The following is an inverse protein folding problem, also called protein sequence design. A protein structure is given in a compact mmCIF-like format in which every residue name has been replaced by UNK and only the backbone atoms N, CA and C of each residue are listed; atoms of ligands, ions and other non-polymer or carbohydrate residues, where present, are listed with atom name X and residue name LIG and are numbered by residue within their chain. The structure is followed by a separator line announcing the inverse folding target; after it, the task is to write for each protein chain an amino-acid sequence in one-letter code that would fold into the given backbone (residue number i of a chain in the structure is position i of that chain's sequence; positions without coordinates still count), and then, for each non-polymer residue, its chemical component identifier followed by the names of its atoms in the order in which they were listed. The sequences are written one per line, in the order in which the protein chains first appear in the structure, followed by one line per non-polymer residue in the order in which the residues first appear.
data_IF_333574798690
#
_entry.id   IF_333574798690
#
_cell.length_a   1.000
_cell.length_b   1.000
_cell.length_c   1.000
_cell.angle_alpha   90.00
_cell.angle_beta   90.00
_cell.angle_gamma   90.00
#
_symmetry.space_group_name_H-M   'P 1'
#
loop_
_entity.id
_entity.type
_entity.pdbx_description
1 polymer ?
#
# COMPACT_ATOMS: atom_id res chain seq x y z
N UNK A 1 -5.17 -1.95 -29.29
CA UNK A 1 -3.96 -0.51 -28.83
C UNK A 1 -4.19 0.02 -27.65
N UNK A 2 -5.00 0.33 -27.09
CA UNK A 2 -4.97 1.38 -25.71
C UNK A 2 -4.80 0.41 -24.45
N UNK A 3 -5.39 -0.59 -24.34
CA UNK A 3 -5.52 -1.70 -23.07
C UNK A 3 -4.01 -1.87 -23.35
N UNK A 4 -3.25 -1.93 -24.37
CA UNK A 4 -1.79 -2.59 -24.10
C UNK A 4 -0.86 -1.47 -24.25
N UNK A 5 -0.74 -0.55 -24.19
CA UNK A 5 -0.47 0.87 -23.69
C UNK A 5 -0.94 0.92 -22.44
N UNK A 6 -1.75 1.00 -21.98
CA UNK A 6 -1.78 1.15 -20.55
C UNK A 6 -1.45 0.22 -19.57
N UNK A 7 -1.76 -1.19 -20.20
CA UNK A 7 -0.60 -2.39 -19.10
C UNK A 7 0.65 -2.17 -19.42
N UNK A 8 1.08 -1.66 -20.31
CA UNK A 8 2.86 -1.32 -20.31
C UNK A 8 3.15 -0.36 -19.40
N UNK A 9 2.47 0.78 -19.40
CA UNK A 9 2.32 2.01 -18.56
C UNK A 9 2.55 2.06 -16.97
N UNK A 10 1.16 1.21 -16.37
CA UNK A 10 0.65 0.96 -15.45
C UNK A 10 0.89 0.27 -14.44
N UNK A 11 1.79 -0.87 -15.32
CA UNK A 11 2.14 -1.85 -14.56
C UNK A 11 3.55 -2.93 -15.27
N UNK A 12 4.14 -2.52 -16.08
CA UNK A 12 5.51 -2.69 -16.60
C UNK A 12 6.44 -2.02 -15.84
N UNK A 13 6.26 -0.75 -16.63
CA UNK A 13 7.10 0.56 -16.40
C UNK A 13 7.38 0.71 -15.07
N UNK A 14 6.47 0.93 -13.89
CA UNK A 14 6.30 0.83 -12.56
C UNK A 14 7.40 -0.49 -12.13
N UNK A 15 7.36 -1.57 -12.61
CA UNK A 15 8.07 -2.41 -11.73
C UNK A 15 9.31 -2.85 -11.92
N UNK A 16 9.29 -2.25 -13.56
CA UNK A 16 10.95 -2.18 -13.91
C UNK A 16 11.92 -0.73 -13.19
N UNK A 17 11.23 -0.15 -12.66
CA UNK A 17 11.80 1.38 -12.08
C UNK A 17 11.78 1.10 -10.59
N UNK A 18 10.93 0.50 -9.69
CA UNK A 18 11.30 -0.50 -8.41
C UNK A 18 12.09 -1.24 -8.14
N UNK A 19 12.11 -2.52 -9.28
CA UNK A 19 13.32 -3.17 -9.21
C UNK A 19 14.50 -2.66 -9.49
N UNK A 20 14.66 -2.05 -10.53
CA UNK A 20 16.44 -1.31 -10.64
C UNK A 20 16.54 -0.37 -9.30
N UNK A 21 15.63 0.43 -9.32
CA UNK A 21 16.15 0.95 -7.62
C UNK A 21 16.43 -0.17 -6.60
N UNK A 22 15.68 -0.85 -6.31
CA UNK A 22 15.64 -2.23 -5.01
C UNK A 22 17.27 -3.00 -5.28
N UNK A 23 17.29 -3.44 -6.67
CA UNK A 23 18.60 -3.96 -7.06
C UNK A 23 19.84 -2.92 -6.29
N UNK A 24 19.74 -2.18 -7.18
CA UNK A 24 20.45 -0.81 -7.22
C UNK A 24 20.79 -0.42 -5.65
N UNK A 25 19.92 -0.52 -4.82
CA UNK A 25 19.75 -0.23 -3.25
C UNK A 25 20.67 -1.59 -2.58
N UNK A 26 20.20 -2.55 -2.79
CA UNK A 26 20.76 -3.62 -2.21
C UNK A 26 22.37 -3.92 -3.04
N UNK A 27 22.95 -3.83 -3.99
CA UNK A 27 24.04 -3.87 -4.64
C UNK A 27 25.11 -2.34 -3.57
N UNK A 28 24.31 -1.16 -3.49
CA UNK A 28 25.28 -0.51 -2.49
C UNK A 28 25.39 -0.66 -1.43
N UNK A 29 24.19 -1.46 -0.61
CA UNK A 29 24.05 -1.90 0.85
C UNK A 29 24.94 -2.91 1.36
N UNK A 30 25.63 -4.07 0.53
CA UNK A 30 26.19 -4.77 0.36
C UNK A 30 27.24 -4.46 -0.19
N UNK A 31 28.18 -3.45 -0.68
CA UNK A 31 29.52 -2.84 -0.71
C UNK A 31 30.01 -2.20 0.57
N UNK A 32 28.61 -1.46 1.06
CA UNK A 32 29.23 -0.35 2.77
C UNK A 32 29.19 -1.77 4.00
N UNK A 33 28.88 -2.77 3.53
CA UNK A 33 28.69 -3.74 4.54
C UNK A 33 30.19 -4.22 4.86
N UNK A 34 30.99 -4.16 4.05
CA UNK A 34 32.45 -4.95 3.68
C UNK A 34 32.92 -3.72 4.28
N UNK A 35 32.90 -2.14 3.70
CA UNK A 35 33.76 -1.77 3.71
C UNK A 35 33.52 -0.62 5.52
N UNK A 36 32.75 -0.75 5.57
CA UNK A 36 32.01 0.28 7.08
C UNK A 36 32.04 0.01 8.14
N UNK A 37 32.90 -0.07 9.00
CA UNK A 37 32.90 0.01 10.59
C UNK A 37 32.51 1.30 11.02
N UNK A 38 32.42 2.67 10.61
CA UNK A 38 33.16 3.69 10.91
C UNK A 38 32.23 4.85 11.00
N UNK A 39 31.31 5.21 9.30
CA UNK A 39 31.15 6.08 8.78
C UNK A 39 29.43 6.63 9.03
N UNK A 40 28.95 7.18 9.88
CA UNK A 40 27.49 7.78 10.70
C UNK A 40 26.39 8.51 9.56
N UNK A 41 27.19 9.18 7.75
CA UNK A 41 26.78 9.83 6.91
C UNK A 41 25.87 8.98 6.08
N UNK A 42 26.03 7.79 5.88
CA UNK A 42 24.79 6.65 5.14
C UNK A 42 23.35 7.09 5.07
N UNK A 43 22.87 6.91 3.50
CA UNK A 43 21.69 7.04 3.46
C UNK A 43 20.91 5.75 3.90
N UNK A 44 19.90 6.06 4.76
CA UNK A 44 19.01 5.00 5.48
C UNK A 44 18.91 3.79 4.30
N UNK A 45 18.54 2.89 4.87
CA UNK A 45 18.10 1.85 3.80
C UNK A 45 16.53 2.12 3.20
N UNK A 46 15.91 2.74 4.62
CA UNK A 46 14.85 2.60 4.36
C UNK A 46 14.17 3.75 3.31
N UNK A 47 15.08 5.16 3.16
CA UNK A 47 15.23 5.70 2.35
C UNK A 47 15.21 5.30 1.11
N UNK A 48 15.95 4.52 0.49
CA UNK A 48 16.12 3.55 -0.46
C UNK A 48 15.10 3.26 -1.22
N UNK A 49 14.35 2.45 0.04
CA UNK A 49 13.00 1.46 -0.66
C UNK A 49 11.70 2.34 -0.69
N UNK A 50 11.69 3.56 0.05
CA UNK A 50 10.72 4.61 0.41
C UNK A 50 11.02 5.35 -1.39
N UNK A 51 12.11 5.45 -1.60
CA UNK A 51 12.20 6.09 -2.94
C UNK A 51 11.86 4.97 -4.13
N UNK A 52 12.52 3.70 -3.68
CA UNK A 52 12.19 2.58 -4.85
C UNK A 52 10.35 2.24 -5.27
N UNK A 53 9.45 2.66 -4.48
CA UNK A 53 8.30 2.26 -3.97
C UNK A 53 7.66 3.85 -4.94
N UNK A 54 7.80 4.96 -4.16
CA UNK A 54 7.42 6.15 -4.49
C UNK A 54 7.72 6.45 -6.33
N UNK A 55 9.01 6.80 -6.55
CA UNK A 55 9.37 6.94 -7.82
C UNK A 55 8.31 5.84 -8.74
N UNK A 56 8.60 4.30 -8.65
CA UNK A 56 7.76 3.36 -9.40
C UNK A 56 5.86 4.08 -9.24
N UNK A 57 5.90 4.36 -8.08
CA UNK A 57 4.37 4.63 -8.03
C UNK A 57 3.82 5.92 -8.91
N UNK A 58 5.14 7.24 -8.86
CA UNK A 58 5.27 8.16 -9.15
C UNK A 58 5.09 7.99 -11.13
N UNK A 59 6.28 7.31 -11.73
CA UNK A 59 6.32 6.84 -13.18
C UNK A 59 4.92 6.21 -13.58
N UNK A 60 4.51 5.05 -12.58
CA UNK A 60 2.95 4.56 -12.62
C UNK A 60 2.16 5.33 -13.36
N UNK A 61 1.77 6.19 -12.65
CA UNK A 61 0.70 7.31 -12.06
C UNK A 61 0.96 8.27 -13.50
N UNK A 62 2.36 9.05 -13.66
CA UNK A 62 2.67 9.77 -14.70
C UNK A 62 1.96 9.07 -16.23
N UNK A 63 2.86 7.51 -16.10
CA UNK A 63 2.18 6.71 -17.46
C UNK A 63 0.44 6.93 -17.89
N UNK A 64 -0.32 6.63 -16.36
CA UNK A 64 -1.63 6.59 -16.98
C UNK A 64 -2.49 7.57 -17.10
N UNK A 65 -2.34 9.04 -16.21
CA UNK A 65 -2.93 10.12 -15.79
C UNK A 65 -2.19 11.28 -16.40
N UNK A 66 -1.02 10.96 -17.29
CA UNK A 66 -0.20 12.23 -17.23
C UNK A 66 0.02 13.12 -15.82
N UNK A 67 0.69 14.38 -15.76
CA UNK A 67 1.14 15.42 -15.17
C UNK A 67 -0.09 15.55 -14.20
N UNK A 68 -0.07 15.57 -12.64
CA UNK A 68 -0.94 16.22 -11.70
C UNK A 68 -0.77 17.56 -12.05
N UNK A 69 -2.30 18.04 -12.45
CA UNK A 69 -2.82 19.59 -11.82
C UNK A 69 -2.18 19.85 -10.47
N UNK A 70 -1.70 20.87 -10.32
CA UNK A 70 -1.78 21.69 -9.26
C UNK A 70 -2.54 23.19 -9.48
N UNK A 71 -3.42 23.61 -8.29
CA UNK A 71 -3.83 22.85 -6.89
C UNK A 71 -4.48 21.51 -7.69
N UNK A 72 -4.40 20.28 -6.82
CA UNK A 72 -4.66 18.79 -7.08
C UNK A 72 -6.82 19.14 -7.11
N UNK A 73 -7.51 18.66 -8.22
CA UNK A 73 -8.74 18.88 -8.39
C UNK A 73 -9.44 18.17 -8.23
N UNK A 74 -9.00 16.85 -8.39
CA UNK A 74 -10.07 15.25 -7.78
C UNK A 74 -8.78 14.12 -6.85
N UNK A 75 -9.57 13.25 -6.37
CA UNK A 75 -9.32 12.60 -5.46
C UNK A 75 -8.07 11.72 -5.82
N UNK A 76 -7.46 11.54 -7.27
CA UNK A 76 -7.06 10.04 -7.65
C UNK A 76 -5.70 11.30 -7.51
N UNK A 77 -5.70 12.84 -7.97
CA UNK A 77 -4.38 13.06 -8.57
C UNK A 77 -3.96 13.79 -6.94
N UNK A 78 -4.42 13.40 -5.33
CA UNK A 78 -3.60 13.34 -4.71
C UNK A 78 -2.93 12.36 -4.20
N UNK A 79 -2.79 11.18 -5.20
CA UNK A 79 -2.06 9.83 -4.71
C UNK A 79 -0.75 10.17 -5.24
N UNK A 80 -0.70 11.05 -6.36
CA UNK A 80 0.76 11.53 -6.71
C UNK A 80 1.64 12.18 -5.55
N UNK A 81 0.94 12.76 -4.96
CA UNK A 81 1.54 13.90 -3.82
C UNK A 81 1.92 13.21 -2.21
N UNK A 82 0.64 11.87 -2.38
CA UNK A 82 0.59 11.27 -1.22
C UNK A 82 2.52 10.11 -1.65
N UNK A 83 2.67 9.92 -3.06
CA UNK A 83 3.84 9.21 -3.07
C UNK A 83 5.04 10.08 -3.03
N UNK A 84 4.95 11.39 -3.19
CA UNK A 84 6.13 12.08 -3.15
C UNK A 84 6.00 12.28 -1.57
N UNK A 85 5.20 12.61 -0.71
CA UNK A 85 5.15 12.89 0.78
C UNK A 85 5.77 11.78 1.26
N UNK A 86 4.89 10.44 1.01
CA UNK A 86 5.73 8.78 1.63
C UNK A 86 6.82 9.08 1.46
N UNK A 87 7.71 9.09 0.11
CA UNK A 87 9.28 9.35 -0.03
C UNK A 87 9.62 10.35 0.94
N UNK A 88 9.55 11.92 1.15
CA UNK A 88 10.21 12.42 2.37
C UNK A 88 10.38 12.24 3.77
N UNK A 89 9.21 11.38 3.64
CA UNK A 89 9.10 11.04 5.05
C UNK A 89 9.77 9.55 5.66
N UNK A 90 9.17 8.68 4.53
CA UNK A 90 10.40 7.54 4.82
C UNK A 90 11.75 7.52 4.50
N UNK A 91 12.75 9.03 4.18
CA UNK A 91 13.94 9.42 4.37
C UNK A 91 14.02 10.06 5.30
N UNK A 92 13.06 10.33 6.37
CA UNK A 92 13.37 10.94 7.56
C UNK A 92 12.64 10.30 8.52
N UNK A 93 12.62 9.18 8.14
CA UNK A 93 11.60 8.00 9.46
C UNK A 93 12.51 7.45 10.40
N UNK A 94 14.07 8.12 10.32
CA UNK A 94 14.71 7.51 11.58
C UNK A 94 14.47 8.67 12.50
N UNK A 95 13.74 9.60 12.56
CA UNK A 95 13.60 10.34 13.79
C UNK A 95 12.68 9.66 15.38
N UNK A 96 12.63 9.92 16.01
CA UNK A 96 12.55 9.57 17.20
C UNK A 96 11.13 9.16 17.27
N UNK A 97 10.82 8.29 18.04
CA UNK A 97 9.64 7.90 18.27
C UNK A 97 8.14 8.78 18.37
N UNK A 98 8.55 9.69 19.01
CA UNK A 98 7.75 10.42 19.06
C UNK A 98 7.32 11.90 18.27
N UNK A 99 8.35 12.12 17.34
CA UNK A 99 8.56 12.58 16.21
C UNK A 99 7.57 11.94 14.97
N UNK A 100 7.62 10.63 14.85
CA UNK A 100 6.74 9.79 13.69
C UNK A 100 5.44 9.94 14.24
N UNK A 101 5.50 9.39 15.85
CA UNK A 101 3.56 9.48 16.10
C UNK A 101 3.11 10.95 15.70
N UNK A 102 3.82 12.09 15.82
CA UNK A 102 3.20 13.26 15.77
C UNK A 102 2.77 13.66 14.30
N UNK A 103 3.57 13.16 13.41
CA UNK A 103 3.69 13.07 11.77
C UNK A 103 2.47 11.90 11.49
N UNK A 104 2.46 11.07 11.94
CA UNK A 104 1.06 9.87 11.69
C UNK A 104 0.02 10.92 12.32
N UNK A 105 -0.52 10.99 13.50
CA UNK A 105 -1.51 11.95 13.93
C UNK A 105 -1.86 12.93 13.33
N UNK A 106 -1.03 13.74 12.73
CA UNK A 106 -1.31 14.99 11.89
C UNK A 106 -1.78 14.81 10.63
N UNK A 107 -0.84 13.94 10.08
CA UNK A 107 -1.19 13.47 8.46
C UNK A 107 -2.56 12.25 8.39
N UNK A 108 -2.74 11.58 9.38
CA UNK A 108 -4.35 11.29 9.73
C UNK A 108 -5.72 11.69 10.03
N UNK A 109 -4.66 12.86 10.61
CA UNK A 109 -6.19 14.43 10.29
C UNK A 109 -6.52 14.91 9.69
N UNK A 110 -4.83 15.66 8.58
CA UNK A 110 -4.83 16.14 7.43
C UNK A 110 -5.61 15.53 6.23
N UNK A 111 -4.87 14.40 6.06
CA UNK A 111 -5.90 13.73 4.55
C UNK A 111 -6.84 13.21 4.24
N UNK A 112 -7.81 12.78 5.25
CA UNK A 112 -9.42 12.99 5.03
C UNK A 112 -10.15 14.40 4.60
N UNK A 113 -9.49 15.22 5.15
CA UNK A 113 -9.99 16.65 5.08
C UNK A 113 -9.57 16.66 3.76
N UNK A 114 -8.60 16.90 2.89
CA UNK A 114 -8.10 16.63 1.68
C UNK A 114 -8.52 16.24 0.74
N UNK A 115 -8.65 15.15 0.85
CA UNK A 115 -9.08 13.70 0.08
C UNK A 115 -10.87 14.18 -0.63
N UNK A 116 -11.10 14.32 0.75
CA UNK A 116 -12.82 14.47 0.83
C UNK A 116 -13.51 16.06 0.61
N UNK A 117 -13.11 16.86 1.16
CA UNK A 117 -12.85 18.35 0.73
C UNK A 117 -14.32 18.37 0.11
N UNK A 118 -14.97 18.06 -1.12
CA UNK A 118 -16.13 17.89 -1.72
C UNK A 118 -17.01 17.13 -0.84
N UNK A 119 -16.98 15.86 -0.19
CA UNK A 119 -18.21 15.57 0.73
C UNK A 119 -17.86 16.29 2.09
N UNK A 120 -17.51 17.09 2.54
CA UNK A 120 -16.82 17.79 3.55
C UNK A 120 -18.00 19.08 3.23
N UNK A 121 -17.94 19.67 2.38
CA UNK A 121 -18.25 21.13 1.59
C UNK A 121 -20.13 20.63 1.49
N UNK A 122 -20.61 19.74 0.35
CA UNK A 122 -21.61 19.84 -0.35
C UNK A 122 -22.60 18.61 -0.13
N UNK A 123 -21.87 17.65 0.85
CA UNK A 123 -22.71 16.48 1.17
C UNK A 123 -22.88 16.33 2.93
N UNK A 124 -22.08 16.61 3.63
CA UNK A 124 -22.17 16.30 5.25
C UNK A 124 -22.63 17.43 5.55
N UNK A 125 -23.56 17.50 6.47
CA UNK A 125 -23.89 18.15 7.94
C UNK A 125 -22.71 18.98 8.57
N UNK A 126 -22.76 20.05 9.53
CA UNK A 126 -21.19 20.62 9.79
C UNK A 126 -21.32 19.02 11.22
N UNK A 127 -22.16 18.61 11.83
CA UNK A 127 -21.75 17.31 12.98
C UNK A 127 -21.72 15.93 12.24
N UNK A 128 -22.38 15.75 11.17
CA UNK A 128 -22.11 14.43 10.78
C UNK A 128 -20.49 14.44 10.25
N UNK A 129 -20.10 15.82 9.58
CA UNK A 129 -18.97 15.58 9.02
C UNK A 129 -17.88 15.58 10.43
N UNK A 130 -17.41 16.52 11.05
CA UNK A 130 -16.41 16.26 12.31
C UNK A 130 -17.29 14.71 12.57
N UNK A 131 -17.89 13.94 12.67
CA UNK A 131 -17.68 12.52 13.35
C UNK A 131 -17.13 11.98 11.90
N UNK A 132 -17.48 12.13 10.36
CA UNK A 132 -16.60 11.10 10.22
C UNK A 132 -15.37 11.40 10.01
N UNK A 133 -14.64 12.86 10.08
CA UNK A 133 -13.40 13.71 9.94
C UNK A 133 -13.07 12.65 11.29
N UNK A 134 -13.03 12.48 12.61
CA UNK A 134 -12.65 12.16 13.73
C UNK A 134 -12.87 10.62 13.37
N UNK A 135 -13.66 10.04 12.77
CA UNK A 135 -13.91 8.30 12.53
C UNK A 135 -12.35 8.31 11.88
N UNK A 136 -12.72 8.38 10.58
CA UNK A 136 -11.69 8.49 9.47
C UNK A 136 -10.18 8.88 10.07
N UNK A 137 -9.73 9.70 10.50
CA UNK A 137 -8.41 10.06 11.52
C UNK A 137 -8.13 9.22 12.50
N UNK A 138 -8.84 8.47 13.53
CA UNK A 138 -8.81 7.44 14.08
C UNK A 138 -8.33 6.00 13.15
N UNK A 139 -9.17 6.15 12.19
CA UNK A 139 -9.08 4.65 11.14
C UNK A 139 -7.78 4.77 10.28
N UNK A 140 -7.12 6.07 9.83
CA UNK A 140 -6.07 6.09 8.92
C UNK A 140 -4.88 6.08 10.12
N UNK A 141 -4.84 6.55 11.22
CA UNK A 141 -3.89 6.16 12.27
C UNK A 141 -3.61 5.22 12.99
N UNK A 142 -4.55 4.06 12.42
CA UNK A 142 -4.61 2.63 13.11
C UNK A 142 -4.39 1.66 12.71
N UNK A 143 -4.27 2.17 10.91
CA UNK A 143 -4.23 1.89 9.99
C UNK A 143 -2.58 1.76 9.55
N UNK A 144 -2.20 3.30 9.47
CA UNK A 144 -0.87 3.37 9.19
C UNK A 144 -0.06 2.25 10.28
N UNK A 145 -0.24 2.43 11.58
CA UNK A 145 0.45 2.06 12.48
C UNK A 145 0.08 -0.17 12.40
N UNK A 146 -0.87 -0.53 11.73
CA UNK A 146 -0.59 -2.14 11.40
C UNK A 146 0.60 -2.12 9.98
N UNK A 147 0.28 -1.21 9.30
CA UNK A 147 1.11 -1.71 8.15
C UNK A 147 2.78 -1.27 8.68
N UNK A 148 2.93 -0.63 9.65
CA UNK A 148 4.13 0.15 9.79
C UNK A 148 4.91 -1.93 11.00
N UNK A 149 3.60 -1.72 11.70
CA UNK A 149 3.89 -2.92 12.47
C UNK A 149 4.37 -4.63 11.46
N UNK A 150 3.36 -4.61 10.31
CA UNK A 150 3.69 -5.42 9.56
C UNK A 150 4.85 -6.16 9.51
N UNK A 151 6.01 -4.75 8.34
CA UNK A 151 7.33 -5.04 8.34
C UNK A 151 8.17 -5.37 9.35
N UNK A 152 7.35 -5.35 10.81
CA UNK A 152 8.41 -6.00 11.51
C UNK A 152 7.74 -7.57 12.15
N UNK A 153 6.60 -7.57 12.24
CA UNK A 153 6.30 -8.77 12.84
C UNK A 153 5.85 -9.86 11.89
N UNK A 154 6.56 -9.88 10.68
CA UNK A 154 6.35 -10.77 9.22
C UNK A 154 7.66 -11.75 9.23
N UNK A 155 7.36 -12.98 9.78
CA UNK A 155 8.51 -14.37 10.08
C UNK A 155 9.64 -13.97 9.06
N UNK A 156 9.13 -14.20 7.38
CA UNK A 156 9.78 -13.84 6.59
C UNK A 156 9.73 -12.68 5.45
N UNK A 157 11.01 -11.90 4.96
CA UNK A 157 11.46 -11.03 5.11
C UNK A 157 10.50 -10.66 3.64
N UNK A 158 10.32 -12.42 2.66
CA UNK A 158 9.87 -12.38 1.50
C UNK A 158 8.29 -12.56 1.85
N UNK A 159 7.86 -12.74 2.67
CA UNK A 159 6.21 -12.54 3.23
C UNK A 159 5.02 -11.16 3.36
N UNK A 160 6.37 -10.24 3.65
CA UNK A 160 5.89 -8.49 3.69
C UNK A 160 5.14 -8.17 1.86
N UNK A 161 5.94 -8.53 0.92
CA UNK A 161 5.60 -7.88 -0.65
C UNK A 161 4.51 -9.00 -0.95
N UNK A 162 4.91 -10.24 -0.64
CA UNK A 162 3.56 -10.88 -1.17
C UNK A 162 2.40 -10.63 -0.30
N UNK A 163 2.07 -10.29 0.79
CA UNK A 163 1.18 -10.22 0.91
C UNK A 163 0.07 -9.04 0.58
N UNK A 164 1.57 -7.77 0.26
CA UNK A 164 0.84 -6.40 0.20
C UNK A 164 0.74 -6.71 -1.51
N UNK A 165 0.85 -7.37 -1.94
CA UNK A 165 1.08 -7.90 -3.27
C UNK A 165 -0.58 -8.44 -3.59
N UNK A 166 -1.11 -9.52 -2.50
CA UNK A 166 -2.09 -10.09 -2.32
C UNK A 166 -3.53 -8.46 -1.88
N UNK A 167 -2.87 -8.15 -1.02
CA UNK A 167 -3.94 -7.16 -0.54
C UNK A 167 -4.05 -5.93 -1.74
N UNK A 168 -2.86 -5.59 -2.15
CA UNK A 168 -3.31 -3.96 -3.50
C UNK A 168 -3.92 -4.85 -4.77
N UNK A 169 -3.90 -6.42 -5.09
CA UNK A 169 -4.28 -7.18 -6.12
C UNK A 169 -5.82 -7.21 -5.94
N UNK A 170 -6.24 -7.68 -4.59
CA UNK A 170 -7.60 -7.71 -3.96
C UNK A 170 -8.22 -6.36 -3.77
N UNK A 171 -7.79 -5.75 -3.58
CA UNK A 171 -8.08 -3.67 -3.59
C UNK A 171 -8.32 -3.41 -5.17
N UNK A 172 -7.24 -3.87 -6.10
CA UNK A 172 -7.76 -3.62 -7.65
C UNK A 172 -8.87 -4.20 -8.10
N UNK A 173 -9.02 -5.05 -7.63
CA UNK A 173 -9.95 -6.17 -8.05
C UNK A 173 -11.66 -5.79 -7.81
N UNK A 174 -11.88 -5.51 -6.48
CA UNK A 174 -12.92 -4.91 -6.12
C UNK A 174 -13.12 -3.82 -6.29
N UNK A 175 -12.35 -2.97 -6.71
CA UNK A 175 -12.68 -1.69 -7.63
C UNK A 175 -13.00 -1.89 -8.80
N UNK A 176 -12.45 -2.69 -9.73
CA UNK A 176 -12.42 -3.19 -11.02
C UNK A 176 -13.99 -2.99 -11.26
N UNK A 177 -14.70 -4.21 -10.32
CA UNK A 177 -15.97 -4.73 -10.27
C UNK A 177 -16.66 -3.96 -9.61
N UNK A 178 -16.88 -3.19 -8.81
CA UNK A 178 -16.95 -1.84 -8.25
C UNK A 178 -17.36 -0.65 -9.29
N UNK A 179 -16.69 -1.21 -10.89
CA UNK A 179 -17.34 -0.19 -11.97
C UNK A 179 -16.33 0.89 -12.23
N UNK A 180 -14.76 0.54 -11.59
CA UNK A 180 -14.08 2.28 -11.07
C UNK A 180 -12.73 1.67 -12.12
N UNK A 181 -12.90 1.68 -13.20
CA UNK A 181 -11.76 1.41 -13.59
C UNK A 181 -10.22 2.16 -13.62
N UNK A 182 -10.30 3.34 -13.47
CA UNK A 182 -9.24 4.35 -13.42
C UNK A 182 -8.64 3.77 -11.56
N UNK A 183 -9.08 3.88 -10.99
CA UNK A 183 -9.07 3.61 -9.25
C UNK A 183 -8.49 2.11 -9.39
N UNK A 184 -8.74 1.13 -10.13
CA UNK A 184 -8.68 -0.55 -9.80
C UNK A 184 -7.16 0.11 -10.50
N UNK A 185 -6.66 0.64 -11.77
CA UNK A 185 -5.45 0.76 -12.49
C UNK A 185 -4.44 1.15 -11.39
N UNK A 186 -4.54 2.38 -10.57
CA UNK A 186 -3.71 2.83 -9.50
C UNK A 186 -3.50 1.06 -8.23
N UNK A 187 -4.80 0.47 -7.74
CA UNK A 187 -4.25 -0.54 -7.48
C UNK A 187 -2.93 -1.30 -8.27
N UNK A 188 -3.75 -1.62 -9.31
CA UNK A 188 -2.68 -2.61 -10.05
C UNK A 188 -1.27 -1.66 -10.44
N UNK A 189 -1.17 -0.47 -10.52
CA UNK A 189 0.42 -0.27 -9.98
C UNK A 189 1.09 -0.44 -8.59
N UNK A 190 0.50 -0.38 -7.80
CA UNK A 190 0.77 -1.25 -6.17
C UNK A 190 1.28 -2.67 -6.58
N UNK A 191 0.31 -3.79 -7.35
CA UNK A 191 0.37 -4.32 -7.76
C UNK A 191 1.55 -4.53 -7.81
N UNK A 192 1.77 -4.29 -8.95
CA UNK A 192 3.03 -4.57 -9.67
C UNK A 192 4.29 -4.01 -8.99
N UNK A 193 4.35 -2.79 -7.80
CA UNK A 193 5.49 -2.35 -7.45
C UNK A 193 5.99 -3.74 -6.30
N UNK A 194 4.52 -4.50 -5.71
CA UNK A 194 5.02 -5.66 -4.52
C UNK A 194 5.25 -6.66 -5.30
N UNK A 195 4.57 -7.31 -6.46
CA UNK A 195 5.48 -8.23 -7.10
C UNK A 195 6.64 -8.13 -7.71
N UNK A 196 6.92 -6.75 -8.01
CA UNK A 196 8.62 -6.91 -8.36
C UNK A 196 9.58 -6.89 -7.01
N UNK A 197 8.60 -6.29 -5.75
CA UNK A 197 9.79 -6.36 -4.88
C UNK A 197 9.72 -8.34 -4.44
N UNK A 198 8.56 -8.45 -4.61
CA UNK A 198 8.76 -9.82 -3.78
C UNK A 198 9.55 -10.61 -4.71
N UNK A 199 9.54 -10.62 -5.93
CA UNK A 199 10.20 -11.58 -7.19
C UNK A 199 12.18 -11.02 -6.68
N UNK A 200 12.33 -9.90 -6.42
CA UNK A 200 13.75 -9.27 -5.81
C UNK A 200 14.09 -9.65 -4.75
N UNK A 201 12.90 -9.72 -3.72
CA UNK A 201 13.36 -10.26 -2.73
C UNK A 201 14.01 -11.88 -2.99
N UNK A 202 12.97 -13.19 -3.49
CA UNK A 202 12.86 -14.27 -3.75
C UNK A 202 14.53 -14.27 -4.30
N UNK A 203 15.09 -13.23 -5.15
CA UNK A 203 16.73 -13.58 -6.12
C UNK A 203 17.85 -13.08 -5.49
N UNK A 204 17.33 -11.61 -4.48
CA UNK A 204 18.91 -11.67 -3.96
C UNK A 204 18.50 -12.43 -2.46
N UNK A 205 17.69 -12.82 -1.63
CA UNK A 205 17.72 -13.69 -0.39
C UNK A 205 18.56 -14.56 -0.23
N UNK A 206 18.72 -15.35 -1.80
CA UNK A 206 19.44 -16.59 -1.85
C UNK A 206 20.85 -16.16 -1.60
N UNK A 207 21.44 -14.94 -1.39
CA UNK A 207 22.94 -14.12 -1.50
C UNK A 207 22.92 -13.48 -0.31
N UNK A 208 21.97 -13.48 0.65
CA UNK A 208 22.58 -12.68 1.89
C UNK A 208 21.59 -12.89 2.82
N UNK A 209 21.70 -13.69 4.01
CA UNK A 209 20.78 -14.14 5.12
C UNK A 209 19.94 -12.93 6.04
N UNK A 210 20.64 -11.84 6.55
CA UNK A 210 20.59 -11.18 7.52
C UNK A 210 19.69 -10.19 7.46
N UNK A 211 19.50 -9.30 5.84
CA UNK A 211 18.65 -8.02 6.14
C UNK A 211 17.10 -8.08 5.59
N UNK A 212 16.31 -7.51 6.39
CA UNK A 212 14.91 -7.24 6.10
C UNK A 212 14.95 -6.16 4.74
N UNK A 213 14.04 -6.86 3.45
CA UNK A 213 14.03 -5.61 2.69
C UNK A 213 13.18 -4.80 2.87
N UNK A 214 12.12 -4.82 4.04
CA UNK A 214 11.41 -3.64 4.35
C UNK A 214 11.50 -3.14 5.78
N UNK A 215 11.85 -1.93 5.76
CA UNK A 215 12.33 -1.44 7.12
C UNK A 215 11.39 -0.62 7.21
N UNK A 216 10.85 0.24 8.35
CA UNK A 216 9.60 0.90 8.55
C UNK A 216 9.93 2.33 7.89
N UNK A 217 10.93 2.48 7.38
CA UNK A 217 10.72 4.14 6.75
C UNK A 217 10.11 3.60 5.19
N UNK A 218 9.74 2.56 4.44
CA UNK A 218 8.51 1.96 3.44
C UNK A 218 7.51 2.35 4.29
N UNK A 219 7.23 2.56 5.12
CA UNK A 219 5.61 2.58 5.66
C UNK A 219 4.82 3.39 5.16
N UNK A 220 5.30 5.00 4.91
CA UNK A 220 4.42 5.92 5.06
C UNK A 220 3.83 5.71 3.68
N UNK A 221 4.95 5.44 2.45
CA UNK A 221 4.26 5.38 1.10
C UNK A 221 3.18 4.37 0.66
N UNK A 222 3.62 2.85 1.94
CA UNK A 222 3.10 2.00 1.09
C UNK A 222 1.20 2.73 2.34
N UNK A 223 1.62 3.13 3.30
CA UNK A 223 0.04 3.52 4.26
C UNK A 223 -0.47 4.37 3.42
N UNK A 224 -0.12 5.78 2.92
CA UNK A 224 -0.66 6.88 2.32
C UNK A 224 -1.06 6.55 1.06
N UNK A 225 -0.26 5.56 0.35
CA UNK A 225 -1.17 4.87 -1.06
C UNK A 225 -2.43 4.48 -0.80
N UNK A 226 -2.30 3.18 0.24
CA UNK A 226 -3.62 2.32 -0.10
C UNK A 226 -4.52 3.04 0.53
N UNK A 227 -4.38 4.08 1.73
CA UNK A 227 -5.61 4.48 2.66
C UNK A 227 -5.95 5.61 1.50
N UNK A 228 -5.34 6.37 0.75
CA UNK A 228 -5.63 7.33 -0.18
C UNK A 228 -6.63 6.90 -1.39
N UNK A 229 -6.20 5.37 -1.98
CA UNK A 229 -6.77 4.03 -2.88
C UNK A 229 -8.15 4.09 -2.22
N UNK A 230 -8.51 3.52 -0.99
CA UNK A 230 -9.80 2.88 -0.35
C UNK A 230 -10.49 3.96 0.01
N UNK A 231 -9.80 5.21 0.75
CA UNK A 231 -10.81 6.19 0.44
C UNK A 231 -11.28 6.48 -0.53
N UNK A 232 -10.95 7.02 -1.51
CA UNK A 232 -11.49 7.03 -2.76
C UNK A 232 -12.51 5.95 -3.26
N UNK A 233 -12.32 5.00 -3.48
CA UNK A 233 -13.17 3.95 -3.53
C UNK A 233 -14.30 3.52 -2.97
N UNK A 234 -13.83 4.12 -1.73
CA UNK A 234 -15.44 4.24 -0.66
C UNK A 234 -16.38 5.19 -0.56
N UNK A 235 -15.60 6.18 -1.01
CA UNK A 235 -16.48 7.73 -0.89
C UNK A 235 -16.36 8.14 -2.48
N UNK A 236 -16.22 7.95 -3.61
CA UNK A 236 -16.52 8.35 -4.87
C UNK A 236 -16.80 6.94 -5.74
N UNK A 237 -16.88 5.81 -5.42
CA UNK A 237 -16.73 4.57 -6.52
C UNK A 237 -17.23 3.30 -5.57
N UNK A 238 -18.41 3.71 -5.08
CA UNK A 238 -19.51 3.10 -4.04
C UNK A 238 -19.02 1.61 -4.03
N UNK A 239 -17.64 1.39 -3.00
CA UNK A 239 -17.28 0.08 -2.80
C UNK A 239 -17.74 -0.08 -1.76
N UNK A 240 -18.44 -1.68 -1.78
CA UNK A 240 -19.19 -1.98 -0.73
C UNK A 240 -18.59 -2.08 0.75
N UNK A 241 -18.95 -1.08 2.07
CA UNK A 241 -18.91 -1.13 3.19
C UNK A 241 -18.12 -2.62 4.24
N UNK A 242 -18.76 -3.83 3.22
CA UNK A 242 -18.40 -5.36 3.66
C UNK A 242 -17.30 -5.23 3.31
N UNK A 243 -16.35 -4.75 1.71
CA UNK A 243 -15.42 -5.66 1.25
C UNK A 243 -14.41 -4.27 1.78
N UNK A 244 -14.83 -3.13 1.90
CA UNK A 244 -13.81 -2.32 2.88
C UNK A 244 -13.45 -2.65 4.08
N UNK A 245 -14.47 -3.24 4.85
CA UNK A 245 -13.96 -3.33 6.48
C UNK A 245 -13.79 -4.55 6.33
N UNK A 246 -13.46 -6.01 5.31
CA UNK A 246 -13.01 -7.28 5.31
C UNK A 246 -11.44 -6.68 4.71
N UNK A 247 -11.20 -5.87 4.13
CA UNK A 247 -10.05 -5.37 3.48
C UNK A 247 -9.10 -5.06 5.06
N UNK A 248 -9.93 -4.20 5.97
CA UNK A 248 -9.32 -4.08 7.33
C UNK A 248 -9.07 -4.81 7.78
N UNK A 249 -9.81 -5.79 8.23
CA UNK A 249 -9.62 -6.70 8.78
C UNK A 249 -8.93 -8.11 8.59
N UNK A 250 -8.31 -7.90 6.71
CA UNK A 250 -7.22 -8.37 6.54
C UNK A 250 -5.85 -8.21 7.06
N UNK A 251 -5.37 -7.01 7.56
CA UNK A 251 -4.34 -6.33 7.53
C UNK A 251 -4.17 -6.30 9.76
N UNK A 252 -5.68 -6.85 10.24
CA UNK A 252 -5.19 -7.36 11.57
C UNK A 252 -5.14 -8.66 11.67
N UNK A 253 -5.30 -9.09 10.66
CA UNK A 253 -4.42 -11.12 10.28
C UNK A 253 -2.97 -10.88 10.20
N UNK A 254 -2.61 -9.67 9.58
CA UNK A 254 -1.07 -9.60 10.13
C UNK A 254 -0.52 -9.79 11.05
N UNK A 255 -1.21 -9.94 12.28
CA UNK A 255 -0.58 -10.13 13.99
C UNK A 255 -0.40 -11.69 14.20
N UNK A 256 -1.40 -12.14 13.53
CA UNK A 256 -1.39 -14.05 14.10
C UNK A 256 0.06 -14.27 13.60
N UNK A 257 0.94 -14.22 12.65
CA UNK A 257 2.33 -14.49 13.09
C UNK A 257 3.03 -14.00 13.97
N UNK A 258 2.50 -13.45 14.96
CA UNK A 258 3.37 -13.36 16.69
C UNK A 258 2.71 -14.54 17.72
N UNK A 259 1.81 -15.12 17.52
CA UNK A 259 0.94 -16.35 18.19
C UNK A 259 2.16 -17.29 18.07
N UNK A 260 2.85 -17.58 19.67
CA UNK A 260 3.44 -18.39 19.82
C UNK A 260 2.86 -20.12 19.05
N UNK A 261 1.77 -20.56 19.38
CA UNK A 261 1.15 -21.44 18.64
C UNK A 261 1.95 -21.71 17.43
N UNK A 262 1.75 -20.46 16.66
CA UNK A 262 1.92 -20.36 15.12
C UNK A 262 3.33 -20.50 14.61
N UNK A 263 4.11 -19.96 15.52
CA UNK A 263 5.89 -19.86 15.57
C UNK A 263 6.26 -20.87 15.77
N UNK A 264 5.68 -22.23 16.58
CA UNK A 264 5.89 -23.55 16.59
C UNK A 264 5.97 -24.49 15.57
N UNK A 265 4.93 -23.82 14.29
CA UNK A 265 4.59 -24.87 13.41
C UNK A 265 6.27 -24.62 12.17
N UNK A 266 6.93 -23.82 12.46
CA UNK A 266 8.23 -23.90 11.89
C UNK A 266 7.79 -22.39 10.78
N UNK A 267 8.87 -22.04 10.36
CA UNK A 267 9.11 -20.94 9.48
C UNK A 267 8.01 -21.13 8.07
N UNK A 268 8.48 -21.83 7.22
CA UNK A 268 7.43 -22.27 6.61
C UNK A 268 6.13 -22.58 6.42
N UNK A 269 5.66 -23.48 7.29
CA UNK A 269 4.39 -23.35 7.79
C UNK A 269 3.52 -22.47 8.32
N UNK A 270 4.20 -21.71 9.67
CA UNK A 270 3.90 -20.39 9.79
C UNK A 270 3.63 -19.20 8.65
N UNK A 271 4.56 -18.87 7.96
CA UNK A 271 4.31 -17.94 6.22
C UNK A 271 2.72 -18.47 5.58
N UNK A 272 2.62 -19.87 5.01
CA UNK A 272 1.70 -20.38 5.03
C UNK A 272 0.48 -20.35 5.68
N UNK A 273 0.38 -20.18 6.80
CA UNK A 273 -1.08 -20.36 7.94
C UNK A 273 -1.26 -18.43 7.98
N UNK A 274 -0.23 -17.71 7.85
CA UNK A 274 -0.16 -16.44 7.98
C UNK A 274 -0.53 -15.66 6.84
N UNK A 275 -0.53 -16.54 5.51
CA UNK A 275 -0.95 -15.81 4.23
C UNK A 275 -2.06 -16.11 4.05
N UNK A 276 -2.71 -17.47 4.21
CA UNK A 276 -3.95 -18.05 4.28
C UNK A 276 -4.91 -17.09 4.95
N UNK A 277 -4.54 -17.47 6.40
CA UNK A 277 -5.47 -16.20 7.02
C UNK A 277 -5.28 -14.37 6.44
N UNK A 278 -4.22 -13.69 5.94
CA UNK A 278 -4.79 -12.53 5.36
C UNK A 278 -5.39 -13.01 4.05
N UNK A 279 -5.67 -13.73 2.90
CA UNK A 279 -6.31 -14.28 1.68
C UNK A 279 -7.66 -14.15 1.64
N UNK A 280 -8.05 -15.11 3.08
CA UNK A 280 -9.22 -15.02 3.48
C UNK A 280 -9.97 -13.80 3.27
N UNK A 281 -9.86 -13.22 4.22
CA UNK A 281 -10.86 -12.09 4.32
C UNK A 281 -10.79 -11.13 2.83
N UNK A 282 -9.82 -11.07 2.18
CA UNK A 282 -9.70 -10.15 0.93
C UNK A 282 -10.17 -11.46 -0.21
N UNK A 283 -10.51 -12.68 -0.20
CA UNK A 283 -11.57 -13.72 -1.32
C UNK A 283 -12.78 -13.19 -0.71
N UNK A 284 -12.59 -13.60 0.14
CA UNK A 284 -14.53 -13.06 1.06
C UNK A 284 -15.23 -11.46 0.26
N UNK A 285 -13.89 -10.38 0.83
CA UNK A 285 -14.58 -9.15 0.47
C UNK A 285 -14.69 -9.11 -1.10
N UNK A 286 -13.65 -9.72 -2.21
CA UNK A 286 -14.14 -9.82 -3.85
C UNK A 286 -15.39 -10.58 -3.96
N UNK A 287 -15.75 -11.57 -3.27
CA UNK A 287 -16.76 -12.44 -3.32
C UNK A 287 -18.08 -11.36 -3.13
N UNK A 288 -18.14 -10.32 -2.05
CA UNK A 288 -19.20 -9.52 -1.87
C UNK A 288 -18.98 -8.21 -2.99
N UNK A 289 -17.75 -8.05 -3.36
CA UNK A 289 -18.19 -6.84 -4.44
C UNK A 289 -18.53 -7.68 -5.82
N UNK A 290 -18.33 -8.80 -5.97
CA UNK A 290 -19.10 -9.53 -7.24
C UNK A 290 -20.69 -9.81 -7.09
N UNK A 291 -20.76 -9.74 -5.87
CA UNK A 291 -22.29 -10.31 -6.11
C UNK A 291 -23.12 -8.90 -5.93
N UNK A 292 -22.72 -7.91 -5.47
CA UNK A 292 -22.93 -6.94 -5.51
C UNK A 292 -22.80 -6.01 -6.94
N UNK A 293 -21.56 -6.10 -7.33
CA UNK A 293 -21.75 -5.43 -9.02
C UNK A 293 -23.08 -6.05 -10.04
N UNK A 294 -23.86 -7.09 -9.69
CA UNK A 294 -24.48 -7.61 -10.47
C UNK A 294 -24.79 -8.59 -11.53
N UNK A 295 -23.33 -8.74 -11.17
CA UNK A 295 -22.51 -9.31 -13.00
C UNK A 295 -23.45 -10.91 -13.15
N UNK A 296 -23.69 -11.54 -11.97
CA UNK A 296 -24.57 -12.74 -11.93
C UNK A 296 -26.41 -12.37 -12.03
N UNK A 297 -27.24 -11.36 -11.72
CA UNK A 297 -28.57 -11.15 -11.89
C UNK A 297 -28.73 -11.02 -13.33
N UNK A 298 -29.30 -12.00 -14.03
CA UNK A 298 -29.51 -13.15 -15.01
C UNK A 298 -30.66 -11.58 -15.54
N UNK A 299 -29.90 -11.01 -16.50
CA UNK A 299 -31.01 -10.00 -17.80
C UNK A 299 -32.10 -10.69 -18.17
N UNK A 300 -33.40 -11.44 -17.51
CA UNK A 300 -34.28 -12.38 -17.81
C UNK A 300 -35.70 -11.53 -18.38
N UNK A 301 -35.37 -10.24 -18.35
CA UNK A 301 -36.42 -9.31 -18.11
C UNK A 301 -36.03 -8.30 -19.76
N UNK A 302 -35.47 -8.61 -20.86
CA UNK A 302 -35.73 -8.42 -22.16
C UNK A 302 -36.42 -9.50 -23.23
#
# INVERSE_FOLDING_TARGET
MLIFKQLILGLFLPAVVTGGILAFARFLTSKEERENTRSGTGISPGCLIAVALGAGYIVGYIGLEGLPPFPPREGVHWLCYFAVLGVILGCFWHLSLWGRLLVQVVLSIVIPRFLLNSVFKYTWGQFEGIIWWVCLAAAIFIFWHLVQQSFTTLISTASVPFVYFGLSGGTALILAVSGTLRLAQHGGILVALFAVSWIVTLVLQRRSSNGSLFPPGASPVVALLLAGIWMNGYFFEEVPTASAILLLISLLFMHIGRIEAIQRLGVRRSALVQIAAIALPVLIAIGVAIAHSGLFSDNSGY
#
